data_IF_332650103735
#
_entry.id   IF_332650103735
#
_cell.length_a   1.000
_cell.length_b   1.000
_cell.length_c   1.000
_cell.angle_alpha   90.00
_cell.angle_beta   90.00
_cell.angle_gamma   90.00
#
_symmetry.space_group_name_H-M   'P 1'
#
loop_
_entity.id
_entity.type
_entity.pdbx_description
1 polymer ?
#
# COMPACT_ATOMS: atom_id res chain seq x y z
N UNK A 1 15.08 0.63 16.70
CA UNK A 1 15.36 -0.30 18.08
C UNK A 1 13.94 -1.24 18.29
N UNK A 2 14.04 -2.16 18.13
CA UNK A 2 12.40 -3.07 18.00
C UNK A 2 12.10 -2.67 19.92
N UNK A 3 10.86 -2.08 19.98
CA UNK A 3 10.29 -2.04 21.21
C UNK A 3 10.60 -2.91 22.10
N UNK A 4 10.90 -2.65 23.35
CA UNK A 4 10.39 -3.57 24.52
C UNK A 4 9.19 -4.17 25.15
N UNK A 5 8.19 -3.96 23.94
CA UNK A 5 6.79 -4.35 24.03
C UNK A 5 6.67 -5.59 22.62
N UNK A 6 8.15 -5.50 21.80
CA UNK A 6 7.67 -6.20 20.95
C UNK A 6 8.71 -7.75 21.67
N UNK A 7 9.50 -7.41 22.47
CA UNK A 7 10.21 -8.47 23.22
C UNK A 7 9.51 -9.32 24.29
N UNK A 8 8.12 -8.34 24.86
CA UNK A 8 7.58 -8.82 25.88
C UNK A 8 6.33 -9.90 25.34
N UNK A 9 6.27 -9.21 24.15
CA UNK A 9 4.69 -10.56 23.44
C UNK A 9 5.87 -11.34 23.08
N UNK A 10 6.79 -11.53 22.67
CA UNK A 10 7.72 -12.75 22.09
C UNK A 10 7.64 -14.11 23.40
N UNK A 11 8.01 -13.09 24.42
CA UNK A 11 8.86 -14.11 25.78
C UNK A 11 6.84 -14.70 26.68
N UNK A 12 6.04 -13.77 26.83
CA UNK A 12 4.78 -14.65 26.71
C UNK A 12 4.46 -15.10 25.96
N UNK A 13 4.34 -15.44 24.62
CA UNK A 13 3.96 -16.41 23.42
C UNK A 13 4.79 -17.65 23.63
N UNK A 14 6.53 -17.80 24.12
CA UNK A 14 6.85 -18.40 24.24
C UNK A 14 6.48 -19.45 25.82
N UNK A 15 5.92 -18.75 26.84
CA UNK A 15 5.63 -19.13 27.71
C UNK A 15 4.13 -19.99 27.35
N UNK A 16 2.97 -19.46 26.96
CA UNK A 16 2.18 -19.58 26.84
C UNK A 16 2.17 -20.99 25.79
N UNK A 17 2.95 -21.00 24.81
CA UNK A 17 3.45 -22.62 24.11
C UNK A 17 3.76 -23.49 25.06
N UNK A 18 4.40 -23.47 25.88
CA UNK A 18 4.84 -24.52 27.07
C UNK A 18 4.03 -24.94 27.75
N UNK A 19 3.31 -23.96 28.12
CA UNK A 19 1.78 -24.53 28.96
C UNK A 19 0.79 -25.26 28.39
N UNK A 20 0.99 -24.72 27.04
CA UNK A 20 -0.59 -25.51 26.19
C UNK A 20 0.34 -26.80 25.94
N UNK A 21 1.38 -27.31 25.82
CA UNK A 21 1.87 -28.29 25.49
C UNK A 21 1.90 -28.75 26.72
N UNK A 22 1.69 -28.64 27.81
CA UNK A 22 2.16 -28.94 28.91
C UNK A 22 3.44 -29.35 29.52
N UNK A 23 4.36 -28.58 29.23
CA UNK A 23 5.96 -28.99 29.55
C UNK A 23 5.73 -27.94 31.01
N UNK A 24 6.21 -28.39 31.59
CA UNK A 24 6.39 -27.54 33.41
C UNK A 24 8.11 -28.04 33.22
N UNK A 25 8.18 -27.23 34.60
CA UNK A 25 9.58 -27.37 35.33
C UNK A 25 10.48 -29.01 35.41
N UNK A 26 9.47 -29.65 35.91
CA UNK A 26 9.81 -31.32 36.20
C UNK A 26 9.61 -31.63 35.14
N UNK A 27 9.22 -31.77 33.66
CA UNK A 27 9.62 -32.68 32.80
C UNK A 27 10.54 -31.50 31.80
N UNK A 28 10.73 -30.45 32.08
CA UNK A 28 11.96 -29.82 31.52
C UNK A 28 13.52 -30.47 32.21
N UNK A 29 13.23 -30.49 33.81
CA UNK A 29 14.43 -30.99 34.10
C UNK A 29 14.66 -32.68 33.90
N UNK A 30 13.48 -32.93 34.24
CA UNK A 30 13.58 -34.73 33.25
C UNK A 30 14.44 -35.16 32.29
N UNK A 31 14.21 -34.24 30.92
CA UNK A 31 14.68 -34.40 30.01
C UNK A 31 16.40 -33.62 30.11
N UNK A 32 16.79 -33.01 31.05
CA UNK A 32 18.20 -32.17 31.06
C UNK A 32 18.59 -33.22 31.83
N UNK A 33 18.34 -34.03 32.93
CA UNK A 33 19.11 -35.20 33.82
C UNK A 33 19.13 -36.31 32.78
N UNK A 34 18.26 -36.53 31.73
CA UNK A 34 18.85 -37.85 31.22
C UNK A 34 19.48 -37.55 29.84
N UNK A 35 19.75 -36.19 29.43
CA UNK A 35 20.69 -35.76 28.14
C UNK A 35 21.78 -36.81 27.65
N UNK A 36 22.74 -37.25 28.69
CA UNK A 36 23.67 -38.17 28.15
C UNK A 36 23.05 -39.44 27.62
N UNK A 37 21.94 -40.12 27.91
CA UNK A 37 21.44 -40.85 27.47
C UNK A 37 20.61 -41.10 26.11
N UNK A 38 20.25 -39.57 26.19
CA UNK A 38 20.08 -39.25 24.42
C UNK A 38 21.09 -39.00 23.31
N UNK A 39 22.34 -38.77 23.95
CA UNK A 39 23.26 -38.44 23.28
C UNK A 39 23.48 -39.14 22.03
N UNK A 40 23.01 -40.38 22.24
CA UNK A 40 23.46 -41.44 20.75
C UNK A 40 22.64 -41.56 19.63
N UNK A 41 21.73 -41.48 20.48
CA UNK A 41 20.19 -41.56 19.68
C UNK A 41 20.43 -40.24 18.69
N UNK A 42 20.70 -39.32 19.70
CA UNK A 42 20.84 -37.71 18.73
C UNK A 42 21.86 -37.90 17.24
N UNK A 43 22.74 -38.13 17.44
CA UNK A 43 24.22 -38.58 16.67
C UNK A 43 23.85 -39.76 15.92
N UNK A 44 22.73 -40.54 16.01
CA UNK A 44 22.02 -41.49 14.80
C UNK A 44 21.13 -40.49 14.28
N UNK A 45 20.03 -40.27 14.62
CA UNK A 45 19.25 -39.48 14.04
C UNK A 45 19.66 -38.30 13.10
N UNK A 46 20.44 -37.36 13.68
CA UNK A 46 21.43 -36.29 13.00
C UNK A 46 21.74 -37.20 11.54
N UNK A 47 22.63 -38.39 11.52
CA UNK A 47 23.40 -39.31 10.33
C UNK A 47 22.43 -39.13 9.49
N UNK A 48 20.84 -40.11 9.99
CA UNK A 48 20.29 -40.19 9.29
C UNK A 48 19.46 -39.28 8.53
N UNK A 49 18.99 -37.93 9.54
CA UNK A 49 18.63 -37.02 8.48
C UNK A 49 19.65 -35.87 7.41
N UNK A 50 20.29 -36.24 7.48
CA UNK A 50 21.80 -35.71 6.35
C UNK A 50 21.73 -36.91 5.43
N UNK A 51 21.71 -37.85 5.75
CA UNK A 51 21.83 -38.95 4.76
C UNK A 51 20.56 -38.92 3.92
N UNK A 52 19.48 -38.98 4.28
CA UNK A 52 17.84 -38.56 3.89
C UNK A 52 18.38 -36.90 2.89
N UNK A 53 19.02 -36.16 3.30
CA UNK A 53 19.02 -34.80 2.38
C UNK A 53 19.88 -35.19 1.43
N UNK A 54 20.88 -35.72 1.52
CA UNK A 54 21.90 -36.27 0.49
C UNK A 54 21.05 -37.22 -0.69
N UNK A 55 20.74 -38.04 -0.24
CA UNK A 55 19.51 -38.95 -0.93
C UNK A 55 18.45 -38.66 -1.38
N UNK A 56 17.31 -37.68 -1.39
CA UNK A 56 16.50 -37.16 -1.80
C UNK A 56 16.55 -35.83 -3.13
N UNK A 57 16.16 -35.73 -4.12
CA UNK A 57 16.67 -35.12 -5.14
C UNK A 57 16.07 -33.90 -4.68
N UNK A 58 14.93 -33.80 -4.31
CA UNK A 58 13.97 -32.92 -4.23
C UNK A 58 14.62 -31.71 -2.95
N UNK A 59 15.22 -32.47 -1.52
CA UNK A 59 16.32 -31.78 -0.62
C UNK A 59 17.64 -31.35 -1.34
N UNK A 60 17.72 -32.59 -1.79
CA UNK A 60 19.57 -32.03 -2.35
C UNK A 60 19.67 -30.73 -2.97
N UNK A 61 18.79 -31.27 -3.71
CA UNK A 61 18.69 -29.95 -5.40
C UNK A 61 18.91 -28.48 -4.23
N UNK A 62 18.80 -28.01 -3.04
CA UNK A 62 19.00 -26.74 -2.21
C UNK A 62 20.41 -26.51 -1.32
N UNK A 63 21.13 -27.72 -2.17
CA UNK A 63 22.18 -27.34 -0.96
C UNK A 63 23.48 -27.01 -2.53
N UNK A 64 24.30 -26.19 -2.91
CA UNK A 64 24.92 -25.52 -3.62
C UNK A 64 26.80 -26.25 -3.53
N UNK A 65 26.66 -26.87 -2.10
CA UNK A 65 28.15 -27.10 -1.91
C UNK A 65 28.11 -28.16 -0.40
N UNK A 66 28.97 -29.03 0.08
CA UNK A 66 29.02 -29.85 1.31
C UNK A 66 29.35 -28.84 1.89
N UNK A 67 29.94 -27.47 1.81
CA UNK A 67 30.00 -26.71 3.45
C UNK A 67 28.83 -26.02 3.65
N UNK A 68 27.86 -25.90 2.91
CA UNK A 68 26.66 -25.49 3.68
C UNK A 68 25.83 -26.76 4.05
N UNK A 69 26.17 -28.20 3.46
CA UNK A 69 25.94 -29.12 4.24
C UNK A 69 26.22 -29.26 5.80
N UNK A 70 27.14 -29.45 5.39
CA UNK A 70 28.19 -29.03 6.48
C UNK A 70 28.05 -28.17 7.93
N UNK A 71 27.85 -26.47 7.45
CA UNK A 71 27.15 -25.66 7.93
C UNK A 71 25.94 -26.19 8.55
N UNK A 72 24.92 -26.83 8.30
CA UNK A 72 23.80 -27.04 8.20
C UNK A 72 23.36 -27.88 9.22
N UNK A 73 24.25 -29.06 9.30
CA UNK A 73 24.41 -29.91 10.07
C UNK A 73 24.59 -29.29 11.87
N UNK A 74 26.06 -28.79 11.58
CA UNK A 74 26.45 -28.05 12.93
C UNK A 74 25.55 -26.79 13.82
N UNK A 75 25.09 -26.38 13.09
CA UNK A 75 23.51 -25.76 13.25
C UNK A 75 22.80 -26.70 13.60
N UNK A 76 22.24 -27.43 13.15
CA UNK A 76 21.07 -28.36 13.13
C UNK A 76 21.87 -29.23 14.65
N UNK A 77 22.80 -29.50 14.82
CA UNK A 77 23.79 -30.67 16.02
C UNK A 77 23.66 -29.61 17.34
N UNK A 78 23.78 -28.36 17.06
CA UNK A 78 24.22 -27.31 18.06
C UNK A 78 22.38 -26.67 18.65
N UNK A 79 21.55 -26.48 17.19
CA UNK A 79 19.65 -27.10 18.13
C UNK A 79 19.33 -27.38 19.16
N UNK A 80 19.76 -29.23 18.45
CA UNK A 80 19.52 -29.84 19.34
C UNK A 80 20.17 -29.71 20.60
N UNK A 81 21.54 -30.02 21.02
CA UNK A 81 22.09 -30.03 22.17
C UNK A 81 21.18 -28.94 22.74
N UNK A 82 20.87 -27.73 22.34
CA UNK A 82 20.41 -26.32 23.30
C UNK A 82 19.00 -26.58 23.28
N UNK A 83 17.75 -27.70 22.20
CA UNK A 83 16.60 -28.15 22.89
C UNK A 83 16.55 -29.08 24.24
N UNK A 84 17.51 -30.10 23.88
CA UNK A 84 17.84 -31.37 25.43
C UNK A 84 18.03 -30.84 25.90
N UNK A 85 18.69 -29.76 26.28
CA UNK A 85 19.26 -28.83 27.76
C UNK A 85 17.85 -28.28 28.24
N UNK A 86 16.22 -27.91 27.62
CA UNK A 86 15.28 -27.53 28.12
C UNK A 86 15.67 -26.39 28.66
N UNK A 87 15.79 -25.88 28.23
CA UNK A 87 16.35 -24.33 29.25
C UNK A 87 14.96 -23.74 28.69
N UNK A 88 14.59 -23.37 27.71
CA UNK A 88 13.55 -22.14 26.54
C UNK A 88 14.13 -20.71 26.87
N UNK A 89 15.51 -20.15 27.24
CA UNK A 89 16.26 -19.18 27.27
C UNK A 89 16.46 -18.25 26.13
N UNK A 90 16.81 -17.71 26.22
CA UNK A 90 17.41 -16.68 25.27
C UNK A 90 18.37 -16.95 23.80
N UNK A 91 19.41 -18.16 24.58
CA UNK A 91 20.49 -18.89 23.85
C UNK A 91 19.12 -19.84 22.59
N UNK A 92 18.14 -20.76 23.76
CA UNK A 92 17.56 -21.42 22.27
C UNK A 92 16.39 -20.71 22.08
N UNK A 93 16.06 -19.35 21.90
CA UNK A 93 15.06 -18.74 20.79
C UNK A 93 16.05 -17.92 19.73
N UNK A 94 17.61 -17.80 20.14
CA UNK A 94 18.52 -16.99 19.41
C UNK A 94 18.86 -18.52 18.09
N UNK A 95 19.25 -19.51 18.31
CA UNK A 95 19.36 -21.36 17.87
C UNK A 95 17.77 -21.39 16.91
N UNK A 96 17.17 -21.54 17.33
CA UNK A 96 15.90 -21.56 16.38
C UNK A 96 15.80 -20.76 15.34
N UNK A 97 16.25 -19.20 15.67
CA UNK A 97 15.82 -18.46 14.80
C UNK A 97 17.20 -18.29 13.35
N UNK A 98 18.20 -18.52 13.72
CA UNK A 98 19.53 -18.74 12.96
C UNK A 98 19.27 -19.90 12.54
N UNK A 99 19.15 -21.15 12.95
CA UNK A 99 18.52 -22.08 11.84
C UNK A 99 17.56 -22.08 11.20
N UNK A 100 16.87 -20.96 11.51
CA UNK A 100 14.93 -21.09 10.83
C UNK A 100 15.56 -20.10 9.39
N UNK A 101 17.05 -18.87 9.65
CA UNK A 101 17.48 -18.50 8.79
C UNK A 101 18.02 -18.89 7.84
N UNK A 102 18.84 -19.60 8.36
CA UNK A 102 19.37 -20.30 7.79
C UNK A 102 19.06 -21.22 6.74
N UNK A 103 18.49 -21.58 6.75
CA UNK A 103 17.42 -22.56 5.78
C UNK A 103 16.90 -21.95 5.05
N UNK A 104 15.83 -20.90 5.43
CA UNK A 104 15.46 -20.03 4.59
C UNK A 104 16.18 -19.29 3.61
N UNK A 105 17.11 -18.96 3.85
CA UNK A 105 18.63 -18.37 3.14
C UNK A 105 19.27 -20.03 1.83
N UNK A 106 18.84 -20.86 2.31
CA UNK A 106 19.33 -22.10 1.47
C UNK A 106 18.27 -22.26 0.60
N UNK A 107 17.04 -21.90 0.46
CA UNK A 107 15.57 -22.35 -0.20
C UNK A 107 15.39 -23.86 0.47
N UNK A 108 15.36 -24.28 1.58
CA UNK A 108 14.92 -25.43 1.63
C UNK A 108 13.35 -25.15 2.25
N UNK A 109 12.64 -25.73 1.70
CA UNK A 109 11.49 -25.68 2.05
C UNK A 109 10.92 -26.32 3.85
N UNK A 110 10.11 -25.46 4.36
CA UNK A 110 9.40 -25.33 5.92
C UNK A 110 9.11 -27.01 6.01
N UNK A 111 8.81 -28.20 5.28
CA UNK A 111 8.61 -29.17 5.32
C UNK A 111 9.51 -30.10 5.27
N UNK A 112 10.29 -30.05 4.76
CA UNK A 112 11.76 -30.40 5.21
C UNK A 112 12.84 -30.19 6.86
N UNK A 113 12.13 -29.27 7.47
CA UNK A 113 12.85 -28.89 8.58
C UNK A 113 11.35 -29.84 9.11
N UNK A 114 9.64 -29.94 9.32
CA UNK A 114 9.06 -30.99 10.08
C UNK A 114 9.24 -32.22 9.74
N UNK A 115 9.58 -32.52 8.67
CA UNK A 115 10.15 -34.25 8.41
C UNK A 115 11.32 -34.36 9.02
N UNK A 116 12.29 -33.70 9.00
CA UNK A 116 13.84 -33.86 9.72
C UNK A 116 12.94 -34.07 11.47
N UNK A 117 12.56 -33.26 12.03
CA UNK A 117 12.25 -33.00 13.23
C UNK A 117 11.52 -34.42 13.21
N UNK A 118 11.28 -35.39 12.45
CA UNK A 118 10.16 -36.31 12.63
C UNK A 118 11.39 -37.58 12.69
N UNK A 119 12.26 -37.42 11.81
CA UNK A 119 13.83 -38.15 11.97
C UNK A 119 14.42 -38.49 13.12
N UNK A 120 14.15 -37.13 13.38
CA UNK A 120 14.94 -36.98 14.87
C UNK A 120 14.07 -37.70 15.89
N UNK A 121 12.85 -37.44 16.39
CA UNK A 121 11.69 -37.93 17.25
C UNK A 121 11.78 -39.73 17.25
N UNK A 122 11.69 -40.13 15.80
CA UNK A 122 11.83 -41.54 15.67
C UNK A 122 13.14 -41.78 16.25
N UNK A 123 14.21 -41.35 15.66
CA UNK A 123 15.55 -42.17 16.49
C UNK A 123 15.21 -41.82 17.83
N UNK A 124 14.87 -40.71 18.31
CA UNK A 124 15.28 -40.27 20.18
C UNK A 124 13.92 -41.56 20.76
N UNK A 125 12.43 -41.83 20.13
CA UNK A 125 11.75 -42.23 20.67
C UNK A 125 11.84 -44.31 20.69
N UNK A 126 12.18 -44.15 19.44
CA UNK A 126 12.67 -45.98 19.47
C UNK A 126 13.83 -46.13 20.34
N UNK A 127 14.85 -45.10 20.10
CA UNK A 127 16.27 -45.79 21.16
C UNK A 127 15.75 -45.69 22.54
N UNK A 128 14.80 -44.84 23.03
CA UNK A 128 14.31 -44.99 24.33
C UNK A 128 13.50 -46.55 24.76
N UNK A 129 12.63 -46.96 23.75
CA UNK A 129 11.51 -48.27 23.63
C UNK A 129 12.61 -49.31 23.55
N UNK A 130 13.69 -49.02 22.82
CA UNK A 130 14.75 -50.18 23.23
C UNK A 130 15.01 -50.57 24.32
N UNK A 131 15.80 -49.65 25.08
CA UNK A 131 15.83 -49.50 26.61
C UNK A 131 14.42 -50.03 27.57
N UNK A 132 13.48 -50.14 26.70
CA UNK A 132 12.66 -50.48 28.01
C UNK A 132 12.61 -51.66 27.76
N UNK A 133 12.68 -52.32 26.45
CA UNK A 133 12.35 -54.13 25.90
C UNK A 133 13.16 -54.88 26.51
N UNK A 134 14.77 -54.77 26.56
CA UNK A 134 15.82 -55.47 26.79
C UNK A 134 15.75 -55.18 28.84
N UNK A 135 14.94 -55.04 29.35
CA UNK A 135 14.76 -55.18 30.80
C UNK A 135 14.28 -55.98 31.21
N UNK A 136 14.76 -56.99 32.51
CA UNK A 136 13.76 -58.27 33.63
C UNK A 136 12.74 -57.30 34.17
N UNK A 137 11.30 -58.19 34.24
CA UNK A 137 10.72 -58.18 34.90
C UNK A 137 10.53 -57.47 36.35
N UNK A 138 11.59 -56.98 37.28
CA UNK A 138 11.92 -56.84 38.38
C UNK A 138 11.13 -55.53 38.80
N UNK A 139 10.64 -55.51 40.02
CA UNK A 139 9.95 -54.03 40.41
C UNK A 139 10.73 -52.58 40.34
N UNK A 140 11.56 -52.82 39.96
CA UNK A 140 13.02 -51.48 40.07
C UNK A 140 12.57 -51.16 38.69
N UNK A 141 12.26 -52.27 37.48
CA UNK A 141 12.09 -52.37 36.26
C UNK A 141 10.77 -51.24 36.06
N UNK A 142 9.51 -51.38 37.02
CA UNK A 142 8.72 -50.88 36.83
C UNK A 142 8.58 -49.64 36.95
N UNK A 143 9.31 -49.10 37.58
CA UNK A 143 9.59 -47.37 38.00
C UNK A 143 10.48 -46.89 36.77
N UNK A 144 11.46 -47.29 36.04
CA UNK A 144 12.48 -47.16 35.35
C UNK A 144 11.21 -46.91 33.97
N UNK A 145 10.86 -48.14 33.51
CA UNK A 145 9.53 -48.06 32.14
C UNK A 145 8.53 -46.88 32.58
N UNK A 146 8.43 -46.44 34.02
CA UNK A 146 7.64 -45.38 34.13
C UNK A 146 8.48 -44.06 33.79
N UNK A 147 9.48 -43.85 33.97
CA UNK A 147 10.35 -42.77 33.67
C UNK A 147 10.82 -42.46 32.48
N UNK A 148 11.04 -44.02 31.94
CA UNK A 148 11.80 -43.59 30.07
C UNK A 148 9.91 -42.93 29.58
N UNK A 149 9.09 -43.43 29.93
CA UNK A 149 8.00 -43.47 29.23
C UNK A 149 7.75 -42.07 29.43
N UNK A 150 7.50 -41.08 30.73
CA UNK A 150 7.40 -40.09 31.14
C UNK A 150 8.45 -38.97 30.08
N UNK A 151 10.13 -39.57 29.86
CA UNK A 151 10.76 -38.50 29.69
C UNK A 151 10.50 -38.62 27.67
N UNK A 152 9.69 -39.75 27.67
CA UNK A 152 9.59 -40.22 26.05
C UNK A 152 8.12 -38.88 25.56
N UNK A 153 7.43 -38.80 26.74
CA UNK A 153 6.31 -37.86 26.79
C UNK A 153 7.08 -36.07 26.83
N UNK A 154 7.71 -35.94 27.64
CA UNK A 154 8.27 -35.01 27.21
C UNK A 154 9.43 -34.36 26.15
N UNK A 155 10.14 -35.15 25.60
CA UNK A 155 10.60 -35.07 24.57
C UNK A 155 9.83 -35.03 23.17
N UNK A 156 9.10 -35.59 23.04
CA UNK A 156 7.60 -35.62 22.25
C UNK A 156 6.87 -33.91 22.30
N UNK A 157 6.37 -33.73 23.31
CA UNK A 157 6.58 -32.43 23.41
C UNK A 157 7.75 -31.23 23.40
N UNK A 158 8.33 -31.14 24.01
CA UNK A 158 9.79 -30.53 23.51
C UNK A 158 9.66 -30.33 21.94
N UNK A 159 10.06 -31.11 20.69
CA UNK A 159 10.05 -31.27 19.66
C UNK A 159 9.03 -30.55 19.34
N UNK A 160 7.66 -31.00 19.66
CA UNK A 160 6.47 -30.21 18.82
C UNK A 160 6.65 -28.86 19.10
N UNK A 161 6.89 -28.33 20.07
CA UNK A 161 7.24 -27.22 20.32
C UNK A 161 7.84 -26.58 19.38
N UNK A 162 9.22 -26.66 19.64
CA UNK A 162 10.05 -26.27 18.20
C UNK A 162 9.51 -26.00 16.65
N UNK A 163 8.87 -27.36 16.60
CA UNK A 163 8.39 -27.36 15.13
C UNK A 163 7.36 -26.52 15.49
N UNK A 164 6.67 -26.08 15.97
CA UNK A 164 5.74 -25.13 16.13
C UNK A 164 6.01 -23.88 15.97
N UNK A 165 7.11 -23.52 16.71
CA UNK A 165 8.17 -22.20 16.77
C UNK A 165 8.79 -21.86 15.07
N UNK A 166 9.26 -22.89 14.60
CA UNK A 166 10.19 -22.48 13.75
C UNK A 166 9.39 -22.50 12.45
N UNK A 167 8.08 -23.12 12.23
CA UNK A 167 7.22 -22.84 11.26
C UNK A 167 6.64 -21.56 11.31
N UNK A 168 6.13 -20.96 12.60
CA UNK A 168 5.72 -19.53 13.23
C UNK A 168 6.59 -18.92 12.34
N UNK A 169 7.99 -19.36 12.61
CA UNK A 169 9.17 -17.96 12.27
C UNK A 169 8.95 -18.23 10.58
N UNK A 170 8.86 -19.09 10.44
CA UNK A 170 8.68 -19.27 8.65
C UNK A 170 7.80 -18.17 8.49
N UNK A 171 6.04 -18.89 8.16
CA UNK A 171 5.35 -18.07 8.33
C UNK A 171 4.93 -16.48 7.96
N UNK A 172 5.44 -16.34 9.20
CA UNK A 172 5.69 -14.86 9.60
C UNK A 172 6.78 -13.72 8.74
N UNK A 173 7.80 -14.34 8.81
CA UNK A 173 9.01 -14.64 7.16
C UNK A 173 8.33 -14.04 5.98
N UNK A 174 7.35 -14.72 5.66
CA UNK A 174 6.93 -15.33 4.20
C UNK A 174 5.81 -13.93 4.18
N UNK A 175 4.84 -13.74 5.40
CA UNK A 175 4.00 -13.12 5.41
C UNK A 175 4.88 -11.36 5.10
N UNK A 176 5.58 -11.37 5.91
CA UNK A 176 6.63 -10.13 5.74
C UNK A 176 6.65 -9.58 4.57
N UNK A 177 7.86 -10.38 3.61
CA UNK A 177 8.31 -10.63 2.96
C UNK A 177 7.02 -10.52 1.59
N UNK A 178 5.82 -10.80 1.76
CA UNK A 178 4.77 -10.29 0.60
C UNK A 178 4.35 -9.16 0.99
N UNK A 179 4.14 -8.64 1.94
CA UNK A 179 3.82 -7.37 2.28
C UNK A 179 4.25 -6.43 1.97
N UNK A 180 6.10 -6.67 2.52
CA UNK A 180 6.75 -5.55 1.68
C UNK A 180 6.60 -5.62 0.14
N UNK A 181 6.82 -6.53 -0.57
CA UNK A 181 6.41 -6.54 -1.77
C UNK A 181 5.33 -5.84 -2.62
N UNK A 182 4.35 -6.17 -1.71
CA UNK A 182 2.82 -5.40 -1.99
C UNK A 182 2.69 -3.89 -2.00
N UNK A 183 3.91 -2.96 -0.71
CA UNK A 183 4.22 -2.05 -0.52
C UNK A 183 4.98 -1.26 -1.45
N UNK A 184 6.19 -2.23 -1.91
CA UNK A 184 7.17 -1.56 -3.14
C UNK A 184 6.27 -1.62 -3.96
N UNK A 185 5.36 -2.32 -4.94
CA UNK A 185 4.79 -2.55 -6.02
C UNK A 185 3.31 -1.18 -6.18
N UNK A 186 3.03 -0.74 -4.60
CA UNK A 186 2.04 0.18 -4.69
C UNK A 186 2.82 1.55 -4.80
N UNK A 187 4.28 1.66 -3.94
CA UNK A 187 5.14 2.96 -4.27
C UNK A 187 5.04 3.10 -5.66
N UNK A 188 5.86 2.27 -6.48
CA UNK A 188 6.09 2.29 -7.54
C UNK A 188 4.88 2.23 -9.05
N UNK A 189 3.77 2.00 -7.99
CA UNK A 189 2.63 2.72 -9.16
C UNK A 189 2.06 3.79 -9.02
N UNK A 190 2.14 4.11 -7.50
CA UNK A 190 2.06 5.86 -7.32
C UNK A 190 2.91 6.65 -8.10
N UNK A 191 4.14 6.08 -8.02
CA UNK A 191 4.87 7.07 -8.87
C UNK A 191 4.97 6.94 -10.08
N UNK A 192 4.85 6.01 -10.87
CA UNK A 192 4.02 6.07 -11.92
C UNK A 192 3.08 6.69 -12.32
N UNK A 193 2.21 6.98 -11.81
CA UNK A 193 1.04 7.92 -11.92
C UNK A 193 1.20 9.19 -11.75
N UNK A 194 2.23 9.69 -11.21
CA UNK A 194 2.56 10.77 -10.44
C UNK A 194 3.55 11.66 -11.67
N UNK A 195 4.20 10.31 -12.31
CA UNK A 195 5.63 10.71 -13.25
C UNK A 195 4.30 10.96 -14.76
N UNK A 196 3.29 10.61 -14.75
CA UNK A 196 2.41 10.43 -16.04
C UNK A 196 1.62 11.59 -15.87
N UNK A 197 0.92 11.77 -14.66
CA UNK A 197 -0.64 12.70 -14.51
C UNK A 197 0.02 13.90 -13.56
N UNK A 198 1.39 14.13 -13.24
CA UNK A 198 1.90 15.46 -12.37
C UNK A 198 2.15 16.53 -12.96
N UNK A 199 2.82 16.51 -14.39
CA UNK A 199 2.79 17.91 -14.79
C UNK A 199 1.60 18.23 -15.56
N UNK A 200 0.81 17.58 -16.11
CA UNK A 200 -0.28 17.84 -16.50
C UNK A 200 -1.71 18.23 -15.23
N UNK A 201 -1.30 18.17 -14.22
CA UNK A 201 -2.13 18.41 -12.71
C UNK A 201 -1.31 19.83 -12.25
N UNK A 202 -0.46 20.01 -12.41
CA UNK A 202 0.69 20.95 -12.29
C UNK A 202 -0.12 21.64 -13.48
N UNK A 203 -0.07 21.75 -14.47
CA UNK A 203 -0.01 22.44 -15.71
C UNK A 203 -1.78 23.21 -15.40
N UNK A 204 -2.69 22.39 -14.71
CA UNK A 204 -3.93 22.95 -14.69
C UNK A 204 -3.91 23.71 -13.74
N UNK A 205 -3.76 23.32 -12.48
CA UNK A 205 -3.29 24.37 -10.90
C UNK A 205 -2.59 25.74 -11.83
N UNK A 206 -1.57 26.05 -12.62
CA UNK A 206 -1.43 27.44 -13.06
C UNK A 206 -2.19 27.50 -14.27
N UNK A 207 -3.38 27.02 -14.77
CA UNK A 207 -4.28 27.08 -15.56
C UNK A 207 -3.66 26.95 -16.85
N UNK A 208 -2.49 26.81 -17.11
CA UNK A 208 -2.25 25.84 -18.48
C UNK A 208 -2.94 24.82 -19.06
N UNK A 209 -3.51 25.05 -19.66
CA UNK A 209 -4.21 23.70 -20.90
C UNK A 209 -3.53 23.30 -21.72
N UNK A 210 -2.14 23.65 -21.72
CA UNK A 210 -1.45 23.37 -22.91
C UNK A 210 -0.54 21.89 -23.01
N UNK A 211 -0.27 21.42 -21.57
CA UNK A 211 0.31 20.31 -21.26
C UNK A 211 -0.49 18.94 -21.02
N UNK A 212 -0.04 17.86 -21.19
CA UNK A 212 -0.38 16.84 -22.38
C UNK A 212 0.26 15.81 -21.59
N UNK A 213 -0.24 14.07 -20.96
CA UNK A 213 -0.02 13.45 -20.16
C UNK A 213 1.05 12.13 -21.70
N UNK A 214 1.87 12.14 -21.11
CA UNK A 214 2.60 11.00 -21.96
C UNK A 214 1.69 9.94 -22.20
N UNK A 215 1.37 9.58 -23.57
CA UNK A 215 1.08 8.57 -24.01
C UNK A 215 1.49 7.10 -24.23
N UNK A 216 1.58 6.37 -23.68
CA UNK A 216 2.41 4.95 -23.70
C UNK A 216 1.06 3.87 -24.42
N UNK A 217 0.99 3.25 -25.41
CA UNK A 217 -0.01 2.57 -25.90
C UNK A 217 -0.17 1.26 -25.18
N UNK A 218 0.99 1.01 -24.64
CA UNK A 218 1.66 -0.59 -23.96
C UNK A 218 0.75 -0.39 -22.33
N UNK A 219 1.26 0.74 -21.98
CA UNK A 219 1.16 1.29 -20.80
C UNK A 219 -0.22 1.18 -19.64
N UNK A 220 0.05 0.47 -18.13
CA UNK A 220 -1.49 0.28 -17.30
C UNK A 220 -2.49 1.74 -17.64
N UNK A 221 -1.67 2.94 -17.97
CA UNK A 221 -2.54 3.89 -17.78
C UNK A 221 -2.96 4.49 -19.29
N UNK A 222 -2.34 4.22 -20.02
CA UNK A 222 -2.38 5.10 -21.75
C UNK A 222 -3.70 5.02 -22.12
N UNK A 223 -4.91 4.28 -21.77
CA UNK A 223 -6.00 5.21 -21.67
C UNK A 223 -6.76 5.97 -20.97
N UNK A 224 -6.41 6.35 -20.20
CA UNK A 224 -7.10 7.34 -19.11
C UNK A 224 -6.08 8.35 -19.68
N UNK A 225 -4.16 8.72 -20.11
CA UNK A 225 -3.74 9.50 -20.61
C UNK A 225 -4.46 10.06 -21.81
N UNK A 226 -4.87 9.40 -22.31
CA UNK A 226 -5.80 9.38 -23.94
C UNK A 226 -7.14 10.29 -24.13
N UNK A 227 -7.68 9.63 -22.55
CA UNK A 227 -9.34 10.40 -22.19
C UNK A 227 -8.95 11.62 -22.03
N UNK A 228 -7.94 12.24 -20.71
CA UNK A 228 -7.47 13.35 -20.36
C UNK A 228 -6.91 14.09 -21.34
N UNK A 229 -6.45 13.61 -22.01
CA UNK A 229 -5.80 14.70 -23.12
C UNK A 229 -6.62 14.67 -24.01
N UNK A 230 -7.74 14.02 -24.57
CA UNK A 230 -8.96 14.41 -25.50
C UNK A 230 -10.13 15.65 -24.95
N UNK A 231 -10.04 15.59 -23.04
CA UNK A 231 -10.79 16.36 -22.37
C UNK A 231 -10.11 17.80 -22.37
N UNK A 232 -8.65 18.02 -22.66
CA UNK A 232 -7.82 18.96 -22.78
C UNK A 232 -8.09 19.90 -23.96
N UNK A 233 -7.81 18.79 -24.67
CA UNK A 233 -8.14 19.57 -26.81
C UNK A 233 -9.32 20.25 -26.57
N UNK A 234 -10.78 19.37 -25.83
CA UNK A 234 -12.35 19.82 -25.62
C UNK A 234 -12.19 21.13 -24.99
N UNK A 235 -11.40 21.61 -23.72
CA UNK A 235 -11.30 22.75 -22.92
C UNK A 235 -11.01 24.06 -23.64
N UNK A 236 -10.17 23.16 -24.42
CA UNK A 236 -9.05 24.45 -24.97
C UNK A 236 -9.83 24.90 -26.12
N UNK A 237 -10.32 23.68 -26.96
CA UNK A 237 -11.30 25.00 -28.55
C UNK A 237 -12.63 25.40 -27.54
N UNK A 238 -13.10 25.23 -26.15
CA UNK A 238 -13.77 26.16 -26.01
C UNK A 238 -13.05 27.44 -25.31
N UNK A 239 -12.00 27.45 -24.53
CA UNK A 239 -11.80 28.44 -24.32
C UNK A 239 -11.41 29.38 -25.06
N UNK A 240 -10.75 29.29 -26.42
CA UNK A 240 -10.52 30.19 -27.49
C UNK A 240 -11.63 30.08 -28.28
N UNK A 241 -12.68 29.68 -28.47
CA UNK A 241 -14.37 30.20 -28.80
C UNK A 241 -15.02 31.21 -28.11
N UNK A 242 -14.77 30.95 -26.60
CA UNK A 242 -14.97 32.41 -25.65
C UNK A 242 -14.36 33.10 -25.66
N UNK A 243 -12.80 33.10 -25.87
CA UNK A 243 -12.21 34.52 -25.92
C UNK A 243 -12.71 34.75 -27.86
N UNK A 244 -12.31 34.55 -29.26
CA UNK A 244 -13.22 35.29 -29.95
C UNK A 244 -14.32 35.38 -29.54
N UNK A 245 -15.57 35.25 -29.53
CA UNK A 245 -16.83 35.83 -28.95
C UNK A 245 -16.64 36.58 -28.33
N UNK A 246 -15.60 36.78 -27.11
CA UNK A 246 -16.08 38.13 -26.11
C UNK A 246 -15.18 39.26 -27.40
N UNK A 247 -14.48 38.95 -27.88
CA UNK A 247 -13.77 40.12 -28.62
C UNK A 247 -14.58 40.78 -29.64
N UNK A 248 -15.37 39.38 -30.21
CA UNK A 248 -16.45 40.18 -31.01
C UNK A 248 -17.90 41.16 -29.82
N UNK A 249 -18.13 40.32 -28.85
CA UNK A 249 -19.09 41.73 -28.12
C UNK A 249 -18.48 42.89 -27.65
N UNK A 250 -16.99 43.01 -27.74
CA UNK A 250 -16.81 44.05 -26.99
C UNK A 250 -16.51 44.85 -28.33
N UNK A 251 -16.15 44.41 -29.68
CA UNK A 251 -16.50 45.21 -30.65
C UNK A 251 -18.42 45.83 -31.32
N UNK A 252 -18.87 44.78 -30.54
CA UNK A 252 -20.62 45.44 -31.02
C UNK A 252 -20.67 46.27 -30.04
N UNK A 253 -20.24 45.75 -28.68
CA UNK A 253 -20.15 46.76 -27.55
C UNK A 253 -20.11 48.58 -27.93
N UNK A 254 -18.89 48.30 -28.37
CA UNK A 254 -18.08 49.34 -28.44
C UNK A 254 -18.75 50.25 -30.04
N UNK A 255 -19.32 49.71 -30.96
CA UNK A 255 -20.06 50.15 -32.18
C UNK A 255 -21.72 50.70 -31.22
N UNK A 256 -21.84 49.86 -30.64
CA UNK A 256 -23.61 50.37 -29.88
C UNK A 256 -22.91 51.92 -29.48
N UNK A 257 -22.22 52.10 -28.79
CA UNK A 257 -22.06 53.08 -27.43
C UNK A 257 -21.16 54.38 -29.01
N UNK A 258 -21.08 53.98 -30.17
CA UNK A 258 -20.54 55.06 -30.92
C UNK A 258 -22.03 55.55 -31.53
N UNK A 259 -22.99 54.68 -32.27
CA UNK A 259 -24.54 54.52 -32.57
C UNK A 259 -25.21 55.49 -31.45
N UNK A 260 -25.10 55.11 -30.14
CA UNK A 260 -26.27 55.58 -29.01
C UNK A 260 -25.27 57.33 -29.11
N UNK A 261 -24.16 57.45 -28.86
CA UNK A 261 -23.27 59.54 -29.39
C UNK A 261 -24.02 59.28 -30.32
N UNK A 262 -24.28 59.29 -31.21
CA UNK A 262 -24.11 59.66 -32.78
C UNK A 262 -26.00 60.45 -32.81
N UNK A 263 -26.95 58.96 -32.24
CA UNK A 263 -28.90 59.29 -31.94
C UNK A 263 -28.72 60.47 -30.88
N UNK A 264 -27.83 60.29 -29.68
CA UNK A 264 -27.92 61.58 -29.09
C UNK A 264 -27.76 63.21 -29.87
N UNK A 265 -26.67 62.98 -30.48
CA UNK A 265 -26.12 64.41 -30.72
C UNK A 265 -26.94 64.83 -31.81
N UNK A 266 -28.06 63.99 -32.65
CA UNK A 266 -29.12 63.96 -33.74
C UNK A 266 -29.90 64.32 -32.99
N UNK A 267 -30.52 63.82 -32.03
CA UNK A 267 -31.77 64.40 -31.42
C UNK A 267 -32.22 65.52 -30.67
N UNK A 268 -30.17 66.16 -30.21
CA UNK A 268 -30.13 67.86 -29.47
C UNK A 268 -30.55 68.78 -30.61
N UNK A 269 -29.85 67.94 -32.29
CA UNK A 269 -29.92 68.60 -33.11
C UNK A 269 -31.52 68.95 -33.92
N UNK A 270 -32.28 67.98 -33.65
CA UNK A 270 -33.79 67.84 -33.85
C UNK A 270 -34.61 68.79 -33.06
N UNK A 271 -33.41 69.04 -31.31
CA UNK A 271 -34.75 69.56 -30.59
C UNK A 271 -34.50 71.05 -30.78
N UNK A 272 -32.82 71.37 -31.26
CA UNK A 272 -32.94 72.58 -31.33
C UNK A 272 -33.75 73.56 -32.98
N UNK A 273 -33.45 72.54 -33.86
CA UNK A 273 -34.46 73.04 -34.97
C UNK A 273 -35.98 72.72 -34.34
N UNK A 274 -36.38 72.33 -33.93
CA UNK A 274 -37.58 72.26 -33.12
C UNK A 274 -38.29 73.80 -32.68
N UNK A 275 -37.05 73.99 -31.55
CA UNK A 275 -37.11 75.33 -31.32
C UNK A 275 -37.44 76.49 -31.78
N UNK A 276 -36.22 76.46 -32.87
CA UNK A 276 -36.28 77.18 -33.98
C UNK A 276 -37.50 77.72 -34.62
N UNK A 277 -38.22 76.78 -35.16
CA UNK A 277 -39.54 76.37 -35.83
C UNK A 277 -40.79 76.56 -35.26
N UNK A 278 -40.73 76.50 -33.87
CA UNK A 278 -41.58 77.39 -33.07
C UNK A 278 -41.50 78.48 -32.48
N UNK A 279 -39.99 78.87 -32.52
CA UNK A 279 -39.82 80.39 -32.32
C UNK A 279 -40.33 81.48 -33.63
N UNK A 280 -40.31 80.91 -35.13
CA UNK A 280 -40.82 81.38 -36.52
C UNK A 280 -42.50 81.25 -36.39
N UNK A 281 -42.75 79.86 -36.16
CA UNK A 281 -44.50 80.52 -35.84
C UNK A 281 -45.22 80.97 -35.08
N UNK A 282 -44.50 81.60 -33.73
CA UNK A 282 -44.99 82.33 -32.58
C UNK A 282 -45.00 83.87 -33.33
N UNK A 283 -43.72 83.69 -34.23
CA UNK A 283 -43.64 85.52 -35.15
C UNK A 283 -44.42 85.56 -36.10
N UNK A 284 -44.61 84.19 -36.85
CA UNK A 284 -45.82 84.30 -37.89
C UNK A 284 -47.70 85.03 -37.77
N UNK A 285 -47.71 83.78 -36.26
CA UNK A 285 -49.19 84.12 -34.99
C UNK A 285 -48.79 85.63 -34.60
N UNK A 286 -47.46 86.64 -34.32
CA UNK A 286 -47.55 87.70 -34.28
C UNK A 286 -48.00 88.54 -35.55
N UNK A 287 -47.46 88.37 -36.74
CA UNK A 287 -47.95 89.37 -37.61
C UNK A 287 -48.95 88.90 -38.20
N UNK A 288 -49.82 88.11 -37.83
CA UNK A 288 -50.62 87.90 -38.83
C UNK A 288 -52.10 88.60 -37.17
N UNK A 289 -51.47 88.15 -36.10
CA UNK A 289 -52.70 89.26 -35.17
C UNK A 289 -52.28 90.56 -35.57
N UNK A 290 -51.24 90.82 -35.66
CA UNK A 290 -50.71 92.81 -36.13
C UNK A 290 -51.67 92.98 -37.46
N UNK A 291 -51.87 92.32 -38.42
CA UNK A 291 -52.24 92.21 -39.78
C UNK A 291 -53.65 92.34 -40.08
N UNK A 292 -54.16 91.44 -38.67
CA UNK A 292 -55.80 91.66 -38.52
C UNK A 292 -55.97 92.96 -37.44
N UNK A 293 -55.24 93.03 -36.91
CA UNK A 293 -55.05 94.63 -36.10
C UNK A 293 -55.54 95.80 -37.14
N UNK A 294 -54.87 95.42 -38.08
CA UNK A 294 -54.34 96.89 -39.26
C UNK A 294 -55.44 96.47 -40.23
N UNK A 295 -56.08 95.94 -40.20
CA UNK A 295 -57.36 95.46 -41.59
C UNK A 295 -58.18 95.85 -40.66
N UNK A 296 -58.78 95.78 -39.54
CA UNK A 296 -60.02 96.10 -38.78
C UNK A 296 -59.60 97.66 -38.72
N UNK A 297 -58.30 98.50 -38.31
CA UNK A 297 -58.51 99.85 -38.65
C UNK A 297 -58.81 100.49 -39.85
N UNK A 298 -58.16 99.20 -41.07
CA UNK A 298 -58.50 99.98 -41.98
C UNK A 298 -59.89 100.08 -42.54
N UNK A 299 -61.01 98.76 -41.94
CA UNK A 299 -62.22 98.48 -42.32
C UNK A 299 -62.82 99.90 -41.19
N UNK A 300 -62.22 100.03 -40.11
CA UNK A 300 -62.96 101.34 -39.42
C UNK A 300 -62.79 102.76 -39.77
N UNK A 301 -61.71 103.25 -40.42
CA UNK A 301 -61.43 104.20 -40.93
C UNK A 301 -61.93 104.34 -42.35
N UNK A 302 -62.58 103.52 -43.34
CA UNK A 302 -63.48 103.25 -44.12
C UNK A 302 -64.67 103.24 -44.16
N UNK A 303 -65.12 102.85 -43.21
CA UNK A 303 -66.30 103.40 -42.57
C UNK A 303 -66.85 104.75 -41.95
N UNK A 304 -66.06 105.56 -41.83
CA UNK A 304 -65.98 106.92 -41.22
C UNK A 304 -65.86 108.08 -42.19
N UNK A 305 -65.40 107.99 -43.55
CA UNK A 305 -65.41 108.43 -44.59
C UNK A 305 -67.03 108.68 -45.48
#
# INVERSE_FOLDING_TARGET
>A
MPSDQARGAQAGSLRDRLRFAGLDADQCELVRRNRPALEAHLKAGLRDLFHRFQSFPDASRNFESERQVERLHDLQSSHWDVLTDARFDSLYAERVKVLSDTESKMGLDPRWHVAGHGVMLEHLVSGLAEEIAGRPLLPSAKRRTREISDLMTAIIRIVMVDVEIAVSLRFNALRAGEQRALADQRAANEAEIIRIFGDVIDGLSARDLTRRAPVDSDGAYGGIAVALNSALDGLQAEFTTITERTVKAEAATGSLAGLSRQFASTASGQADRLQLSAAALAGIAGSVRDGAADSRAAEQAAATT
#
